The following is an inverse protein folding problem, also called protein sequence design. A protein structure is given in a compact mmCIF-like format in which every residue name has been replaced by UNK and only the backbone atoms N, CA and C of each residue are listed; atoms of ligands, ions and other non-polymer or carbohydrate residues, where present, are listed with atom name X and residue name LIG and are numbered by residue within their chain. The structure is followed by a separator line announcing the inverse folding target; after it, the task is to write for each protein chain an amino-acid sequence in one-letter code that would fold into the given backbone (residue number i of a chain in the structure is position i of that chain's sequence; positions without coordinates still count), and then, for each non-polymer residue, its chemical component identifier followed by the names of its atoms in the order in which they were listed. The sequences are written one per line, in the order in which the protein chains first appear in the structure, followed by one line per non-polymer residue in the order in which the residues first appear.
data_IF_605606903492
#
_entry.id   IF_605606903492
#
_cell.length_a   1.000
_cell.length_b   1.000
_cell.length_c   1.000
_cell.angle_alpha   90.00
_cell.angle_beta   90.00
_cell.angle_gamma   90.00
#
_symmetry.space_group_name_H-M   'P 1'
#
loop_
_entity.id
_entity.type
_entity.pdbx_description
1 polymer ?
#
# COMPACT_ATOMS: atom_id res chain seq x y z
N UNK A 1 8.18 -10.40 -24.45
CA UNK A 1 8.67 -9.99 -23.57
C UNK A 1 8.41 -11.03 -22.09
N UNK A 2 9.41 -11.22 -21.34
CA UNK A 2 8.64 -11.90 -20.50
C UNK A 2 8.07 -10.89 -19.31
N UNK A 3 6.90 -10.68 -19.04
CA UNK A 3 6.43 -10.17 -18.00
C UNK A 3 6.67 -10.80 -16.45
N UNK A 4 7.56 -10.36 -15.80
CA UNK A 4 7.66 -10.76 -14.21
C UNK A 4 6.74 -11.08 -13.83
N UNK A 5 6.08 -12.41 -13.50
CA UNK A 5 4.91 -11.89 -12.35
C UNK A 5 5.28 -12.34 -11.24
N UNK A 6 5.00 -10.54 -10.55
CA UNK A 6 5.53 -10.84 -8.83
C UNK A 6 5.27 -11.52 -8.25
N UNK A 7 6.47 -12.29 -7.54
CA UNK A 7 5.31 -13.00 -6.40
C UNK A 7 4.41 -12.35 -5.54
N UNK A 8 3.43 -13.04 -5.27
CA UNK A 8 2.23 -12.35 -4.36
C UNK A 8 3.15 -12.08 -3.08
N UNK A 9 2.95 -10.72 -2.64
CA UNK A 9 3.31 -10.42 -1.44
C UNK A 9 2.90 -11.69 -0.29
N UNK A 10 3.50 -12.18 0.36
CA UNK A 10 3.39 -13.47 1.50
C UNK A 10 2.47 -12.87 2.41
N UNK A 11 1.60 -13.52 3.17
CA UNK A 11 0.38 -12.64 4.48
C UNK A 11 1.28 -11.86 5.00
N UNK A 12 0.37 -11.03 4.86
CA UNK A 12 1.05 -9.69 6.67
C UNK A 12 1.26 -10.68 7.92
N UNK A 13 2.70 -10.26 8.10
CA UNK A 13 2.96 -10.85 9.43
C UNK A 13 2.19 -10.13 10.59
N UNK A 14 1.89 -10.96 11.68
CA UNK A 14 1.20 -10.73 12.81
C UNK A 14 1.83 -10.12 13.55
N UNK A 15 1.28 -9.40 14.76
CA UNK A 15 2.15 -9.09 16.00
C UNK A 15 1.80 -10.05 17.11
N UNK A 16 2.89 -10.00 17.69
CA UNK A 16 3.10 -10.95 19.16
C UNK A 16 1.57 -12.08 19.65
N UNK A 17 0.39 -10.43 20.34
CA UNK A 17 -1.09 -10.77 20.04
C UNK A 17 -2.05 -11.27 18.77
N UNK A 18 -1.10 -11.72 17.95
CA UNK A 18 -1.93 -12.50 16.61
C UNK A 18 -2.71 -11.37 16.19
N UNK A 19 -2.84 -10.03 16.11
CA UNK A 19 -3.61 -9.60 15.46
C UNK A 19 -2.42 -9.10 13.96
N UNK A 20 -2.97 -8.77 12.61
CA UNK A 20 -2.56 -7.91 11.76
C UNK A 20 -1.56 -6.70 12.03
N UNK A 21 -0.15 -6.89 11.55
CA UNK A 21 0.85 -5.38 12.28
C UNK A 21 0.44 -4.78 11.23
N UNK A 22 -0.67 -3.60 11.87
CA UNK A 22 -0.99 -2.65 10.87
C UNK A 22 0.09 -1.43 10.31
N UNK A 23 1.32 -1.67 10.92
CA UNK A 23 2.78 -0.47 10.42
C UNK A 23 2.95 -0.87 9.45
N UNK A 24 2.40 -2.37 8.29
CA UNK A 24 3.04 -2.52 6.94
C UNK A 24 2.33 -2.23 6.28
N UNK A 25 3.16 -1.92 4.81
CA UNK A 25 2.60 -1.60 3.15
C UNK A 25 0.96 -2.24 3.19
N UNK A 26 0.25 -1.25 2.08
CA UNK A 26 -1.26 -1.55 1.40
C UNK A 26 -0.95 -2.35 0.69
N UNK A 27 -1.58 -3.58 0.33
CA UNK A 27 -1.08 -4.33 -0.96
C UNK A 27 -1.92 -4.29 -1.81
N UNK A 28 -1.59 -4.24 -2.97
CA UNK A 28 -2.56 -4.03 -4.76
C UNK A 28 -3.83 -4.04 -3.89
N UNK A 29 -4.63 -5.51 -3.41
CA UNK A 29 -6.01 -6.22 -3.13
C UNK A 29 -6.59 -4.86 -2.39
N UNK A 30 -5.90 -4.44 -1.59
CA UNK A 30 -6.36 -3.28 -0.41
C UNK A 30 -5.92 -1.92 -0.58
N UNK A 31 -5.31 -1.54 -1.75
CA UNK A 31 -5.05 -0.17 -1.74
C UNK A 31 -6.31 0.65 -2.62
N UNK A 32 -7.37 0.17 -3.16
CA UNK A 32 -8.89 0.61 -3.32
C UNK A 32 -9.32 1.20 -2.21
N UNK A 33 -9.26 0.84 -1.12
CA UNK A 33 -9.62 1.18 0.17
C UNK A 33 -8.82 2.44 1.33
N UNK A 34 -7.69 3.01 0.46
CA UNK A 34 -6.54 3.32 1.22
C UNK A 34 -6.24 4.61 -0.52
N UNK A 35 -7.14 5.58 -0.70
CA UNK A 35 -7.13 6.49 -2.07
C UNK A 35 -5.83 6.95 -1.17
N UNK A 36 -5.08 7.51 -2.91
CA UNK A 36 -3.91 8.59 -2.41
C UNK A 36 -4.76 10.00 -1.76
N UNK A 37 -3.61 10.58 -1.41
CA UNK A 37 -3.76 12.00 -1.09
C UNK A 37 -4.39 12.87 -1.89
N UNK A 38 -5.29 13.83 -2.19
CA UNK A 38 -5.34 14.59 -3.44
C UNK A 38 -4.28 15.59 -3.49
N UNK A 39 -3.84 15.85 -5.04
CA UNK A 39 -2.32 16.56 -5.41
C UNK A 39 -2.49 17.68 -4.93
N UNK A 40 -1.54 18.03 -4.17
CA UNK A 40 -1.67 19.66 -3.66
C UNK A 40 -2.03 20.38 -5.24
N UNK A 41 -2.31 21.47 -4.97
CA UNK A 41 -2.49 22.09 -6.81
C UNK A 41 -1.65 23.65 -5.68
N UNK A 42 -0.06 23.80 -5.66
CA UNK A 42 -0.06 25.20 -5.55
C UNK A 42 -0.07 26.12 -6.48
N UNK A 43 -0.59 27.25 -5.60
CA UNK A 43 -0.44 28.72 -7.01
C UNK A 43 0.80 28.98 -6.74
N UNK A 44 0.57 29.36 -8.26
CA UNK A 44 1.64 30.38 -9.46
C UNK A 44 2.43 31.62 -8.01
N UNK A 45 3.44 31.26 -7.48
CA UNK A 45 4.19 32.75 -7.10
C UNK A 45 3.97 32.32 -5.28
N UNK A 46 3.68 31.24 -4.99
CA UNK A 46 3.86 30.39 -3.56
C UNK A 46 5.48 30.38 -3.27
#
# INVERSE_FOLDING_TARGET
MNTIQAIKPGPKPKKEDGTNDKRRRVTPETKPKHPGLKTHKHKRGD
#
